data_IF_483774385122
#
_entry.id   IF_483774385122
#
_cell.length_a   1.000
_cell.length_b   1.000
_cell.length_c   1.000
_cell.angle_alpha   90.00
_cell.angle_beta   90.00
_cell.angle_gamma   90.00
#
_symmetry.space_group_name_H-M   'P 1'
#
loop_
_entity.id
_entity.type
_entity.pdbx_description
1 polymer ?
#
# COMPACT_ATOMS: atom_id res chain seq x y z
N UNK A 1 -8.89 16.70 -14.61
CA UNK A 1 -8.98 16.41 -13.38
C UNK A 1 -8.20 16.92 -12.89
N UNK A 2 -8.12 17.62 -12.05
CA UNK A 2 -6.74 18.05 -10.46
C UNK A 2 -5.86 16.69 -10.65
N UNK A 3 -4.74 17.06 -10.07
CA UNK A 3 -3.71 16.24 -9.43
C UNK A 3 -3.40 15.89 -8.19
N UNK A 4 -3.61 14.69 -7.88
CA UNK A 4 -3.17 14.53 -6.06
C UNK A 4 -2.27 14.52 -5.78
N UNK A 5 -2.18 15.17 -4.61
CA UNK A 5 -1.03 14.93 -3.65
C UNK A 5 -0.52 13.57 -3.00
N UNK A 6 0.55 13.27 -2.59
CA UNK A 6 1.09 12.37 -1.64
C UNK A 6 1.16 13.63 0.28
N UNK A 7 2.26 14.95 -0.73
CA UNK A 7 2.56 15.56 0.18
C UNK A 7 2.89 17.41 -0.21
N UNK A 8 3.54 18.21 0.45
CA UNK A 8 3.77 19.32 -0.58
C UNK A 8 4.65 18.77 -1.32
N UNK A 9 4.11 19.84 -1.87
CA UNK A 9 4.54 19.37 -4.15
C UNK A 9 4.80 17.88 -4.11
N UNK A 10 4.24 17.38 -3.98
CA UNK A 10 4.65 15.27 -4.00
C UNK A 10 3.49 15.16 -4.95
N UNK A 11 3.36 15.05 -6.27
CA UNK A 11 2.35 14.28 -7.17
C UNK A 11 2.25 12.91 -6.20
N UNK A 12 1.06 12.89 -6.31
CA UNK A 12 0.64 11.06 -5.88
C UNK A 12 1.16 10.14 -6.12
N UNK A 13 0.99 10.10 -7.92
CA UNK A 13 1.26 9.15 -9.37
C UNK A 13 2.56 9.01 -8.98
N UNK A 14 3.44 9.85 -9.03
CA UNK A 14 4.95 10.00 -9.36
C UNK A 14 5.34 9.54 -7.90
N UNK A 15 4.87 10.05 -6.74
CA UNK A 15 5.35 9.59 -5.48
C UNK A 15 4.85 7.72 -5.34
N UNK A 16 4.20 7.04 -5.53
CA UNK A 16 3.68 5.96 -5.44
C UNK A 16 4.32 4.68 -6.83
N UNK A 17 4.85 5.65 -7.62
CA UNK A 17 5.61 5.08 -8.69
C UNK A 17 7.17 4.87 -7.92
N UNK A 18 7.34 5.88 -7.70
CA UNK A 18 9.23 6.00 -6.98
C UNK A 18 8.74 4.74 -5.49
N UNK A 19 8.45 5.33 -5.14
CA UNK A 19 8.41 4.09 -3.90
C UNK A 19 8.27 2.55 -4.52
N UNK A 20 7.23 2.60 -5.49
CA UNK A 20 6.89 1.23 -5.97
C UNK A 20 8.39 0.95 -6.79
N UNK A 21 8.97 1.49 -7.44
CA UNK A 21 10.53 1.18 -8.25
C UNK A 21 11.59 1.30 -7.26
N UNK A 22 11.77 1.87 -6.06
CA UNK A 22 12.72 1.39 -4.73
C UNK A 22 12.43 0.13 -4.32
N UNK A 23 11.07 -0.73 -3.98
CA UNK A 23 11.05 -1.19 -3.02
C UNK A 23 10.92 -2.73 -4.26
N UNK A 24 11.08 -2.18 -5.55
CA UNK A 24 11.29 -3.52 -6.33
C UNK A 24 12.47 -3.93 -6.88
N UNK A 25 13.40 -2.74 -5.94
CA UNK A 25 14.87 -2.63 -6.06
C UNK A 25 15.68 -3.61 -4.70
N UNK A 26 14.91 -3.18 -3.78
CA UNK A 26 15.31 -3.05 -2.26
C UNK A 26 15.16 -4.52 -1.77
N UNK A 27 13.51 -5.08 -2.36
CA UNK A 27 12.98 -5.68 -1.88
C UNK A 27 13.35 -7.46 -2.23
N UNK A 28 14.00 -7.16 -2.92
CA UNK A 28 14.56 -8.37 -3.75
C UNK A 28 14.64 -9.49 -3.09
N UNK A 29 15.76 -9.49 -1.74
CA UNK A 29 16.08 -10.29 -1.03
C UNK A 29 15.08 -10.15 0.13
N UNK A 30 14.64 -9.67 0.28
CA UNK A 30 12.59 -9.46 1.45
C UNK A 30 12.05 -10.38 0.61
N UNK A 31 11.61 -10.42 -0.86
CA UNK A 31 10.77 -11.45 -1.64
C UNK A 31 11.51 -12.66 -1.75
N UNK A 32 12.70 -12.80 -1.76
CA UNK A 32 13.25 -14.43 -2.13
C UNK A 32 13.16 -15.13 -0.93
N UNK A 33 13.12 -14.87 0.30
CA UNK A 33 12.37 -14.79 1.64
C UNK A 33 11.24 -15.77 2.24
N UNK A 34 10.23 -14.52 1.84
CA UNK A 34 9.20 -14.70 1.44
C UNK A 34 8.43 -15.98 0.70
N UNK A 35 9.01 -15.96 -0.59
CA UNK A 35 8.99 -16.92 -1.29
C UNK A 35 8.92 -18.18 -0.99
N UNK A 36 10.05 -18.70 0.01
CA UNK A 36 10.24 -19.95 0.36
C UNK A 36 9.62 -19.99 1.57
N UNK A 37 8.85 -19.36 2.36
CA UNK A 37 8.30 -19.63 3.46
C UNK A 37 6.78 -19.30 3.10
N UNK A 38 6.19 -18.84 2.22
CA UNK A 38 5.05 -18.69 1.66
C UNK A 38 4.81 -20.00 0.31
N UNK A 39 5.64 -20.52 0.20
CA UNK A 39 5.87 -21.72 -1.38
C UNK A 39 5.39 -20.64 -1.83
N UNK A 40 5.44 -19.88 -2.43
CA UNK A 40 5.22 -19.29 -3.96
C UNK A 40 6.34 -18.75 -4.98
N UNK A 41 6.40 -18.00 -5.70
CA UNK A 41 7.25 -18.30 -6.96
C UNK A 41 8.18 -16.34 -6.67
N UNK A 42 9.42 -16.36 -6.52
CA UNK A 42 9.61 -14.99 -5.63
C UNK A 42 9.89 -14.08 -6.95
N UNK A 43 9.12 -14.30 -8.22
CA UNK A 43 8.58 -13.06 -9.22
C UNK A 43 7.37 -12.49 -8.07
N UNK A 44 6.11 -13.55 -8.16
CA UNK A 44 5.24 -13.26 -7.43
C UNK A 44 4.96 -12.68 -6.22
N UNK A 45 6.34 -13.14 -5.31
CA UNK A 45 6.58 -12.81 -3.84
C UNK A 45 7.05 -10.70 -4.08
N UNK A 46 7.91 -10.62 -5.26
CA UNK A 46 8.13 -9.39 -5.56
C UNK A 46 6.94 -8.38 -5.95
N UNK A 47 6.11 -8.77 -6.88
CA UNK A 47 4.70 -8.26 -7.17
C UNK A 47 3.87 -7.84 -6.08
N UNK A 48 3.47 -8.65 -5.30
CA UNK A 48 2.81 -8.38 -3.97
C UNK A 48 3.52 -7.33 -3.21
N UNK A 49 5.03 -7.39 -2.65
CA UNK A 49 5.53 -6.58 -1.99
C UNK A 49 5.29 -4.97 -2.78
N UNK A 50 5.53 -5.07 -4.44
CA UNK A 50 5.48 -3.81 -5.43
C UNK A 50 4.20 -2.93 -5.12
N UNK A 51 3.45 -4.45 -5.46
CA UNK A 51 1.81 -3.89 -5.21
C UNK A 51 1.42 -3.15 -3.40
N UNK A 52 2.36 -3.57 -3.10
CA UNK A 52 1.75 -2.83 -1.50
C UNK A 52 2.50 -1.86 -1.48
N UNK A 53 3.25 -1.66 -1.93
CA UNK A 53 4.13 0.20 -2.26
C UNK A 53 3.45 0.85 -3.23
N UNK A 54 2.41 0.55 -4.27
CA UNK A 54 1.90 1.48 -4.83
C UNK A 54 0.72 1.35 -4.39
N UNK A 55 0.16 1.17 -3.84
CA UNK A 55 -1.07 0.84 -3.22
C UNK A 55 -0.82 1.48 -1.68
N UNK A 56 -0.14 1.78 -0.65
CA UNK A 56 -0.22 2.00 0.68
C UNK A 56 -0.71 3.55 0.78
N UNK A 57 -0.61 4.11 -0.32
CA UNK A 57 -1.16 5.74 -0.09
C UNK A 57 -2.37 5.98 -1.05
N UNK A 58 -2.88 4.75 -1.77
CA UNK A 58 -3.73 4.86 -2.73
C UNK A 58 -5.14 6.03 -1.59
N UNK A 59 -5.47 5.87 -0.64
CA UNK A 59 -6.39 6.49 -0.18
C UNK A 59 -5.86 7.78 -0.30
N UNK A 60 -4.82 8.46 -0.25
CA UNK A 60 -4.92 9.88 -0.56
C UNK A 60 -5.84 10.34 -1.90
N UNK A 61 -6.00 9.54 -2.70
CA UNK A 61 -7.14 10.13 -3.97
C UNK A 61 -8.22 10.02 -3.28
N UNK A 62 -8.62 9.89 -2.50
CA UNK A 62 -10.49 10.13 -2.17
C UNK A 62 -10.74 11.91 -1.99
N UNK A 63 -11.93 11.71 -2.37
CA UNK A 63 -12.52 12.67 -2.44
C UNK A 63 -12.88 13.61 -1.08
N UNK A 64 -12.67 13.13 0.28
CA UNK A 64 -12.83 13.79 1.16
C UNK A 64 -11.34 14.43 0.99
N UNK A 65 -9.87 14.10 0.64
CA UNK A 65 -9.15 15.56 0.30
C UNK A 65 -8.87 16.34 -0.28
N UNK A 66 -10.17 16.70 -1.95
CA UNK A 66 -10.08 17.68 -2.26
C UNK A 66 -9.26 18.91 -2.04
N UNK A 67 -8.96 19.18 -1.25
CA UNK A 67 -8.20 20.85 -0.44
C UNK A 67 -7.02 20.60 0.19
N UNK A 68 -7.00 19.13 0.71
CA UNK A 68 -5.51 18.60 1.24
C UNK A 68 -4.38 18.98 0.68
N UNK A 69 -3.32 19.62 0.82
CA UNK A 69 -1.33 19.62 0.29
C UNK A 69 -1.03 18.74 1.33
N UNK A 70 -1.37 18.71 2.66
CA UNK A 70 -0.18 18.13 3.58
C UNK A 70 -0.70 17.27 4.72
N UNK A 71 -1.84 16.88 4.97
CA UNK A 71 -2.20 16.67 6.00
C UNK A 71 -4.00 15.38 5.27
N UNK A 72 -3.57 14.39 5.63
CA UNK A 72 -4.46 13.25 4.85
C UNK A 72 -4.60 12.11 6.14
N UNK A 73 -5.41 12.72 6.49
CA UNK A 73 -5.76 11.72 8.01
C UNK A 73 -6.26 10.50 7.41
N UNK A 74 -5.81 9.30 8.27
CA UNK A 74 -6.85 7.74 8.06
C UNK A 74 -6.75 7.10 6.63
N UNK A 75 -5.56 7.98 5.67
CA UNK A 75 -5.38 7.44 4.15
C UNK A 75 -5.71 5.83 4.73
N UNK A 76 -4.57 5.48 5.25
CA UNK A 76 -4.19 3.96 5.57
C UNK A 76 -5.27 2.95 5.27
N UNK A 77 -6.50 3.77 6.00
CA UNK A 77 -8.08 2.54 6.00
C UNK A 77 -8.21 2.61 4.41
N UNK A 78 -8.30 4.11 3.69
CA UNK A 78 -9.24 4.09 2.47
C UNK A 78 -7.71 3.07 1.70
N UNK A 79 -6.56 2.92 1.68
CA UNK A 79 -5.59 2.14 1.29
C UNK A 79 -5.70 0.76 1.19
N UNK A 80 -6.44 0.41 2.67
CA UNK A 80 -6.71 -1.01 2.58
C UNK A 80 -7.79 -1.83 2.19
N UNK A 81 -8.92 -0.95 2.19
CA UNK A 81 -9.86 -1.15 1.47
C UNK A 81 -9.79 -0.90 0.21
N UNK A 82 -8.98 -0.25 -0.69
CA UNK A 82 -8.25 -0.79 -2.31
C UNK A 82 -8.12 -2.15 -2.48
N UNK A 83 -6.71 -2.23 -1.39
CA UNK A 83 -6.46 -3.44 -1.13
C UNK A 83 -7.01 -4.66 -1.62
N UNK A 84 -8.34 -4.13 0.00
CA UNK A 84 -9.07 -5.50 -0.11
C UNK A 84 -10.15 -5.66 -1.23
N UNK A 85 -10.12 -5.11 -1.98
CA UNK A 85 -11.50 -5.07 -3.00
C UNK A 85 -11.03 -5.42 -4.13
N UNK A 86 -9.18 -5.19 -4.54
CA UNK A 86 -8.50 -5.88 -5.66
C UNK A 86 -8.55 -7.32 -5.41
N UNK A 87 -7.83 -7.69 -3.93
CA UNK A 87 -7.57 -8.94 -3.51
C UNK A 87 -8.72 -9.93 -3.46
N UNK A 88 -9.93 -9.37 -3.21
CA UNK A 88 -11.24 -10.14 -3.14
C UNK A 88 -12.09 -10.41 -4.65
N UNK A 89 -11.69 -9.68 -5.92
CA UNK A 89 -12.35 -9.63 -6.95
C UNK A 89 -11.18 -10.63 -7.79
N UNK A 90 -9.69 -10.77 -7.47
CA UNK A 90 -8.91 -11.70 -7.70
C UNK A 90 -8.74 -13.03 -6.76
N UNK A 91 -9.83 -13.25 -5.72
CA UNK A 91 -9.75 -14.76 -4.94
C UNK A 91 -8.58 -14.69 -4.16
N UNK A 92 -7.73 -13.64 -3.93
CA UNK A 92 -6.46 -14.00 -3.28
C UNK A 92 -6.71 -14.14 -1.94
N UNK A 93 -7.66 -13.08 -1.06
CA UNK A 93 -7.89 -13.41 0.65
C UNK A 93 -9.45 -13.53 0.21
N UNK A 94 -9.98 -14.31 1.52
CA UNK A 94 -11.52 -14.24 1.83
C UNK A 94 -12.05 -13.45 2.56
N UNK A 95 -11.21 -12.86 3.48
CA UNK A 95 -11.21 -12.12 4.67
C UNK A 95 -9.63 -11.39 5.02
N UNK A 96 -10.18 -10.35 5.70
CA UNK A 96 -8.60 -9.58 6.43
C UNK A 96 -8.47 -10.03 7.97
N UNK A 97 -8.99 -10.81 8.68
CA UNK A 97 -8.87 -11.55 9.52
C UNK A 97 -7.43 -12.02 9.37
N UNK A 98 -6.38 -11.48 9.95
CA UNK A 98 -5.21 -12.70 10.08
C UNK A 98 -4.75 -13.65 10.80
N UNK A 99 -5.71 -13.84 11.56
CA UNK A 99 -6.31 -15.33 12.68
C UNK A 99 -6.28 -16.07 11.79
N UNK A 100 -7.40 -16.25 11.10
CA UNK A 100 -8.45 -16.76 10.07
C UNK A 100 -7.88 -17.61 9.20
N UNK A 101 -8.20 -18.89 8.68
CA UNK A 101 -7.05 -19.43 8.16
C UNK A 101 -6.29 -19.43 7.68
N UNK A 102 -5.56 -19.96 6.26
CA UNK A 102 -4.35 -19.98 5.90
C UNK A 102 -3.34 -19.01 5.77
N UNK A 103 -1.95 -18.64 6.33
CA UNK A 103 -1.01 -18.01 6.37
C UNK A 103 -0.90 -17.76 5.09
N UNK A 104 -1.22 -16.25 4.25
CA UNK A 104 -0.78 -16.01 2.44
C UNK A 104 -0.10 -14.84 2.88
N UNK A 105 1.02 -14.64 1.96
CA UNK A 105 2.16 -13.30 2.12
C UNK A 105 1.01 -12.59 1.71
N UNK A 106 -0.32 -12.50 1.11
CA UNK A 106 -1.19 -11.39 0.63
C UNK A 106 -2.13 -10.70 1.89
N UNK A 107 -1.43 -11.57 2.85
CA UNK A 107 -2.13 -11.18 4.68
C UNK A 107 -1.37 -10.52 5.29
N UNK A 108 -0.35 -10.28 4.43
CA UNK A 108 1.09 -9.81 5.33
C UNK A 108 1.31 -8.39 4.42
N UNK A 109 0.92 -8.57 3.53
CA UNK A 109 0.57 -7.14 2.16
C UNK A 109 -0.66 -6.75 2.42
N UNK A 110 -1.47 -6.91 3.28
CA UNK A 110 -3.01 -6.12 3.93
C UNK A 110 -2.37 -5.82 4.91
N UNK A 111 -1.71 -6.14 5.81
CA UNK A 111 -1.06 -5.67 7.14
C UNK A 111 -0.51 -5.01 6.98
N UNK A 112 0.82 -5.08 5.86
CA UNK A 112 1.89 -4.05 5.97
C UNK A 112 0.79 -2.38 5.12
N UNK A 113 0.18 -2.53 4.40
CA UNK A 113 -0.87 -1.33 4.09
C UNK A 113 -1.80 -0.92 4.97
N UNK A 114 -2.16 -1.89 5.90
CA UNK A 114 -3.13 -0.95 6.94
C UNK A 114 -1.71 -0.25 7.97
N UNK A 115 -0.63 -0.97 8.59
CA UNK A 115 0.10 -0.35 9.50
C UNK A 115 1.44 0.36 9.13
N UNK A 116 0.95 1.09 7.59
CA UNK A 116 2.74 1.61 6.92
C UNK A 116 2.76 2.93 7.84
N UNK A 117 2.20 3.43 8.55
CA UNK A 117 2.35 4.44 9.59
C UNK A 117 2.24 3.94 10.95
N UNK A 118 2.86 2.75 11.41
CA UNK A 118 3.03 2.08 12.90
C UNK A 118 4.11 2.78 13.84
N UNK A 119 4.84 3.25 13.38
CA UNK A 119 6.08 4.28 14.15
C UNK A 119 5.83 5.41 14.54
N UNK A 120 4.18 6.04 13.75
CA UNK A 120 4.08 7.61 13.91
C UNK A 120 2.77 7.59 14.76
N UNK A 121 1.60 6.45 14.60
CA UNK A 121 0.45 6.84 14.91
C UNK A 121 -0.09 5.10 15.68
N UNK A 122 -0.44 5.04 16.73
CA UNK A 122 -1.15 3.88 17.25
C UNK A 122 -2.26 3.61 16.54
N UNK A 123 -2.47 2.51 15.69
CA UNK A 123 -3.62 2.38 14.72
C UNK A 123 -4.98 2.36 15.86
N UNK A 124 -5.73 2.86 15.37
CA UNK A 124 -7.56 2.91 15.94
C UNK A 124 -8.20 2.15 15.65
N UNK A 125 -8.50 0.95 16.84
CA UNK A 125 -9.48 -0.33 16.73
C UNK A 125 -10.93 -0.29 16.12
N UNK A 126 -11.26 1.03 16.36
CA UNK A 126 -12.76 1.75 16.16
C UNK A 126 -13.08 1.95 14.70
N UNK A 127 -11.44 2.54 14.01
CA UNK A 127 -11.65 2.88 12.90
C UNK A 127 -12.41 1.90 11.85
N UNK A 128 -13.72 1.97 10.71
CA UNK A 128 -14.15 1.62 9.53
C UNK A 128 -14.15 2.54 7.95
N UNK A 129 -13.69 1.70 6.98
CA UNK A 129 -13.47 2.65 5.84
C UNK A 129 -14.76 3.03 5.67
N UNK A 130 -15.30 4.03 5.69
CA UNK A 130 -16.46 4.54 4.64
C UNK A 130 -16.39 4.72 3.35
N UNK A 131 -15.22 4.25 2.62
CA UNK A 131 -15.12 3.88 1.27
C UNK A 131 -14.21 4.78 0.90
N UNK A 132 -13.64 4.44 -0.77
CA UNK A 132 -12.99 5.58 -1.21
C UNK A 132 -13.90 5.57 -2.54
N UNK A 133 -13.82 7.30 -2.97
CA UNK A 133 -14.62 7.52 -4.09
C UNK A 133 -13.26 8.81 -4.59
N UNK A 134 -12.48 8.17 -5.75
CA UNK A 134 -11.61 8.70 -6.36
C UNK A 134 -11.67 10.04 -6.54
N UNK A 135 -11.10 11.27 -6.45
CA UNK A 135 -11.14 12.65 -7.39
C UNK A 135 -9.74 12.86 -8.33
N UNK A 136 -8.81 11.72 -8.26
CA UNK A 136 -8.03 11.92 -9.45
C UNK A 136 -7.64 11.09 -10.05
N UNK A 137 -6.85 11.02 -10.74
CA UNK A 137 -6.48 9.75 -11.77
C UNK A 137 -4.73 8.82 -11.17
N UNK A 138 -4.39 9.91 -10.65
CA UNK A 138 -3.07 9.68 -10.17
C UNK A 138 -2.52 7.84 -9.54
N UNK A 139 -3.50 7.76 -9.04
CA UNK A 139 -3.64 5.78 -8.31
C UNK A 139 -3.20 5.25 -9.74
N UNK A 140 -3.91 5.32 -10.95
CA UNK A 140 -4.38 4.48 -11.88
C UNK A 140 -3.49 4.71 -12.70
N UNK A 141 -2.99 6.48 -12.90
CA UNK A 141 -1.39 6.55 -13.86
C UNK A 141 0.14 5.89 -12.84
N UNK A 142 -0.07 5.87 -11.98
CA UNK A 142 0.71 4.98 -11.02
C UNK A 142 0.78 3.10 -11.44
N UNK A 143 -0.13 2.75 -11.63
CA UNK A 143 -0.57 1.47 -12.06
C UNK A 143 -0.49 1.24 -13.50
N UNK A 144 -0.97 2.28 -14.58
CA UNK A 144 -0.25 2.25 -15.49
C UNK A 144 0.93 2.26 -15.86
N UNK A 145 1.92 2.64 -15.53
CA UNK A 145 3.58 2.81 -15.44
C UNK A 145 4.29 1.63 -14.72
N UNK A 146 3.63 0.68 -13.97
CA UNK A 146 4.15 -0.59 -12.88
C UNK A 146 4.24 -1.81 -14.33
N UNK A 147 5.01 -2.23 -14.45
CA UNK A 147 5.35 -3.16 -15.34
C UNK A 147 6.20 -4.43 -14.08
N UNK A 148 4.73 -5.37 -13.78
CA UNK A 148 4.91 -6.71 -13.23
C UNK A 148 5.95 -7.54 -13.55
N UNK A 149 6.22 -8.46 -13.32
CA UNK A 149 7.34 -9.94 -13.31
C UNK A 149 6.35 -10.96 -13.75
N UNK A 150 4.93 -10.99 -13.19
CA UNK A 150 4.50 -12.51 -13.42
C UNK A 150 3.01 -12.05 -13.81
N UNK A 151 2.41 -13.37 -13.89
CA UNK A 151 0.77 -13.47 -14.40
C UNK A 151 -0.20 -12.81 -13.32
N UNK A 152 0.61 -13.02 -12.43
CA UNK A 152 -0.29 -12.44 -10.81
C UNK A 152 -0.08 -11.34 -10.67
N UNK A 153 0.74 -10.48 -10.82
CA UNK A 153 1.51 -9.07 -10.88
C UNK A 153 0.19 -8.40 -11.81
N UNK A 154 0.06 -8.92 -13.27
CA UNK A 154 -0.69 -8.57 -14.33
C UNK A 154 -2.06 -8.17 -13.85
N UNK A 155 -2.58 -9.76 -13.62
CA UNK A 155 -4.21 -9.71 -12.52
C UNK A 155 -3.93 -8.48 -11.96
N UNK A 156 -3.06 -8.42 -10.62
CA UNK A 156 -3.34 -7.21 -9.68
C UNK A 156 -3.52 -5.86 -10.95
N UNK A 157 -2.24 -5.43 -11.48
CA UNK A 157 -2.44 -4.61 -12.27
C UNK A 157 -3.82 -4.16 -12.65
N UNK A 158 -4.33 -4.61 -13.79
CA UNK A 158 -5.41 -4.76 -14.46
C UNK A 158 -6.75 -4.66 -13.50
N UNK A 159 -6.47 -5.47 -12.36
CA UNK A 159 -7.84 -4.86 -10.93
C UNK A 159 -7.53 -3.97 -10.41
N UNK A 160 -6.54 -3.47 -9.85
CA UNK A 160 -6.00 -2.29 -9.57
C UNK A 160 -6.59 -1.50 -10.39
N UNK A 161 -6.31 -0.82 -11.74
CA UNK A 161 -6.53 -0.11 -12.52
C UNK A 161 -8.03 0.44 -12.59
N UNK A 162 -8.88 -0.86 -12.52
CA UNK A 162 -10.26 -0.88 -12.76
C UNK A 162 -10.95 -0.49 -11.45
N UNK A 163 -10.58 -0.86 -10.30
CA UNK A 163 -10.94 -0.38 -9.22
C UNK A 163 -10.37 1.55 -8.87
N UNK A 164 -9.09 2.05 -8.96
CA UNK A 164 -9.03 3.44 -8.98
C UNK A 164 -9.52 4.25 -9.74
N UNK A 165 -10.07 3.75 -10.80
CA UNK A 165 -11.31 4.66 -11.87
C UNK A 165 -12.55 4.64 -11.19
N UNK A 166 -12.55 3.74 -9.82
CA UNK A 166 -14.40 3.23 -9.19
C UNK A 166 -14.39 3.27 -7.96
N UNK A 167 -16.00 3.64 -7.58
CA UNK A 167 -15.72 3.50 -6.29
C UNK A 167 -15.80 2.40 -5.53
N UNK A 168 -14.77 2.56 -4.21
CA UNK A 168 -14.81 1.47 -2.94
C UNK A 168 -16.22 1.83 -2.32
N UNK A 169 -16.46 0.83 -1.84
CA UNK A 169 -17.52 0.68 -0.53
C UNK A 169 -16.97 0.31 0.68
N UNK A 170 -18.13 1.01 1.80
CA UNK A 170 -17.52 0.97 2.87
C UNK A 170 -17.10 -0.47 3.19
N UNK A 171 -15.90 -0.67 4.57
CA UNK A 171 -15.34 -2.34 4.95
C UNK A 171 -14.95 -2.36 5.96
N UNK A 172 -14.53 -3.26 6.89
CA UNK A 172 -13.74 -3.24 8.03
C UNK A 172 -12.34 -3.85 7.79
N UNK A 173 -12.04 -4.06 6.72
CA UNK A 173 -10.89 -4.62 6.64
C UNK A 173 -9.54 -4.00 7.49
N UNK A 174 -9.44 -2.85 7.69
CA UNK A 174 -8.63 -2.40 8.38
C UNK A 174 -9.10 -2.35 10.01
N UNK A 175 -10.21 -2.66 10.74
CA UNK A 175 -10.19 -3.00 11.84
C UNK A 175 -10.13 -4.25 12.06
N UNK A 176 -10.60 -5.42 11.05
CA UNK A 176 -10.18 -6.86 11.32
C UNK A 176 -8.46 -7.05 11.17
N UNK A 177 -7.89 -6.14 10.61
CA UNK A 177 -6.37 -6.00 10.66
C UNK A 177 -5.92 -5.73 12.17
N UNK A 178 -6.13 -5.12 12.49
CA UNK A 178 -5.63 -4.60 13.51
C UNK A 178 -6.35 -4.96 15.11
N UNK A 179 -7.53 -5.58 14.99
CA UNK A 179 -8.07 -6.11 15.75
C UNK A 179 -7.34 -7.64 15.96
N UNK A 180 -6.72 -8.31 14.70
CA UNK A 180 -6.54 -9.82 15.14
C UNK A 180 -5.08 -9.61 14.91
N UNK A 181 -3.96 -8.37 15.17
CA UNK A 181 -2.83 -8.20 15.16
C UNK A 181 -1.88 -9.08 16.51
N UNK A 182 -2.91 -9.52 17.38
CA UNK A 182 -2.33 -9.92 18.65
C UNK A 182 -2.44 -11.41 18.72
N UNK A 183 -3.46 -12.30 17.62
CA UNK A 183 -3.38 -13.48 17.47
C UNK A 183 -2.45 -13.87 16.34
N UNK A 184 -1.93 -12.81 15.35
CA UNK A 184 -1.05 -13.36 14.27
C UNK A 184 0.11 -14.39 14.66
N UNK A 185 -0.12 -15.48 13.79
CA UNK A 185 1.42 -16.34 13.61
C UNK A 185 2.86 -15.30 13.89
N UNK A 186 3.29 -16.25 14.40
CA UNK A 186 5.03 -15.71 14.12
C UNK A 186 5.27 -15.57 12.23
N UNK A 187 4.99 -16.31 11.67
CA UNK A 187 5.62 -16.50 10.49
C UNK A 187 4.69 -15.49 9.91
N UNK A 188 3.07 -14.92 9.80
CA UNK A 188 2.58 -13.80 9.30
C UNK A 188 3.39 -12.15 9.68
N UNK A 189 3.67 -12.49 11.24
CA UNK A 189 4.39 -11.39 11.75
C UNK A 189 5.54 -10.83 11.44
N UNK A 190 6.43 -11.40 10.96
CA UNK A 190 7.89 -11.47 10.32
C UNK A 190 7.51 -11.08 9.15
N UNK A 191 6.67 -11.84 8.34
CA UNK A 191 6.67 -11.06 6.83
C UNK A 191 6.29 -9.76 6.60
N UNK A 192 4.72 -9.74 7.57
CA UNK A 192 4.64 -8.11 7.71
C UNK A 192 5.14 -7.13 8.03
N UNK A 193 6.03 -7.35 9.04
CA UNK A 193 7.29 -6.66 9.52
C UNK A 193 8.11 -6.31 7.79
N UNK A 194 8.84 -7.40 7.79
CA UNK A 194 9.72 -7.40 6.74
C UNK A 194 9.12 -6.69 5.17
N UNK A 195 8.26 -6.75 5.18
CA UNK A 195 7.25 -5.70 4.01
C UNK A 195 7.57 -4.47 4.44
N UNK A 196 7.03 -4.19 5.92
CA UNK A 196 6.83 -2.59 6.43
C UNK A 196 8.12 -2.37 6.59
N UNK A 197 9.40 -2.86 6.80
CA UNK A 197 10.90 -1.99 6.77
C UNK A 197 11.16 -1.60 5.59
N UNK A 198 10.93 -2.66 4.42
CA UNK A 198 11.31 -2.05 3.03
C UNK A 198 10.34 -1.10 2.28
N UNK A 199 9.09 -0.81 2.27
CA UNK A 199 8.18 -0.35 2.43
C UNK A 199 8.49 0.98 2.81
N UNK A 200 8.61 1.31 4.46
CA UNK A 200 8.82 2.80 4.57
C UNK A 200 9.77 3.64 4.67
N UNK A 201 11.02 2.69 4.75
CA UNK A 201 12.60 2.77 4.23
C UNK A 201 12.36 3.65 2.61
N UNK A 202 11.51 3.08 1.87
CA UNK A 202 11.52 3.34 0.65
C UNK A 202 10.84 5.07 0.57
N UNK A 203 9.44 4.78 1.28
CA UNK A 203 8.31 5.82 1.38
C UNK A 203 8.98 7.42 2.09
N UNK A 204 9.86 7.07 2.87
CA UNK A 204 10.94 8.20 3.41
C UNK A 204 11.95 8.55 2.61
N UNK A 205 12.40 7.79 1.79
CA UNK A 205 13.69 8.53 0.76
C UNK A 205 13.05 8.72 -0.35
N UNK A 206 12.00 8.78 -0.62
CA UNK A 206 10.94 9.36 -2.06
C UNK A 206 10.62 10.40 -2.02
N UNK A 207 9.86 10.33 -0.19
CA UNK A 207 9.32 11.93 0.03
C UNK A 207 10.59 13.14 0.30
N UNK A 208 11.71 12.46 0.77
CA UNK A 208 12.84 12.85 0.95
C UNK A 208 13.34 14.18 -0.40
N UNK A 209 13.84 13.01 -1.13
CA UNK A 209 14.43 13.44 -2.39
C UNK A 209 13.60 14.40 -2.99
N UNK A 210 12.11 14.57 -3.20
CA UNK A 210 11.02 15.29 -4.02
C UNK A 210 10.82 16.31 -3.44
N UNK A 211 10.32 16.79 -1.74
CA UNK A 211 10.82 17.75 -1.03
C UNK A 211 12.00 18.34 -1.31
N UNK A 212 13.51 17.96 -1.28
CA UNK A 212 14.72 18.30 -1.42
C UNK A 212 14.76 19.30 -2.98
N UNK A 213 13.59 18.62 -3.72
CA UNK A 213 13.49 19.38 -5.52
C UNK A 213 13.35 20.50 -5.44
N UNK A 214 11.48 20.39 -4.72
CA UNK A 214 11.47 21.75 -4.46
C UNK A 214 11.74 22.95 -4.35
N UNK A 215 12.65 22.74 -3.50
CA UNK A 215 13.54 23.84 -2.10
C UNK A 215 14.89 23.65 -2.55
N UNK A 216 15.02 23.93 -3.64
CA UNK A 216 16.65 23.69 -3.63
C UNK A 216 18.02 24.81 -3.17
N UNK A 217 18.12 24.49 -2.19
CA UNK A 217 19.37 25.33 -1.17
C UNK A 217 18.44 25.52 0.31
N UNK A 218 17.67 24.32 0.58
CA UNK A 218 17.16 24.47 2.04
C UNK A 218 17.72 22.92 2.17
N UNK A 219 18.57 23.13 3.79
CA UNK A 219 19.06 21.28 4.46
C UNK A 219 17.38 20.72 4.49
N UNK A 220 17.36 19.64 3.77
CA UNK A 220 15.96 19.09 4.59
C UNK A 220 16.70 18.19 6.20
N UNK A 221 16.28 19.11 7.09
CA UNK A 221 16.60 19.06 8.53
C UNK A 221 15.45 17.89 8.97
N UNK A 222 16.03 16.82 9.39
CA UNK A 222 16.27 15.60 10.28
C UNK A 222 14.22 15.52 10.95
#
# INVERSE_FOLDING_TARGET
>A
MSSCQAGPGEPLGDHLLGVADCVSKRGVPVAKKLARVFKIGEGEALDLITFAALAHDAGKADVSYEKAIDRFPLHEVKSTAFVKRVFQELRIIDNCDLGRGEDSLAKAVVAAVALHHYVHKEPNKATVADGLTPRCLDVAEAFKRWRPRTSLGEALKSKALEIAAGNVGPNTCYRDVVNTLHSVSTRLRYAAMAILGVLNRCDYEVAKARRAAEHPGTPADI
#
